data_IF_927485965768
#
_entry.id   IF_927485965768
#
_cell.length_a   1.000
_cell.length_b   1.000
_cell.length_c   1.000
_cell.angle_alpha   90.00
_cell.angle_beta   90.00
_cell.angle_gamma   90.00
#
_symmetry.space_group_name_H-M   'P 1'
#
loop_
_entity.id
_entity.type
_entity.pdbx_description
1 polymer ?
2 non-polymer ?
3 water ?
#
# COMPACT_ATOMS: atom_id res chain seq x y z
N UNK A 4 -3.79 6.78 -31.62
CA UNK A 4 -4.51 6.14 -32.76
C UNK A 4 -4.25 4.62 -33.02
N UNK A 5 -3.03 4.11 -32.89
CA UNK A 5 -2.89 2.64 -32.91
C UNK A 5 -3.26 2.05 -31.58
N UNK A 6 -2.82 2.68 -30.47
CA UNK A 6 -3.19 2.31 -29.10
C UNK A 6 -4.65 2.66 -28.83
N UNK A 7 -5.24 1.97 -27.84
CA UNK A 7 -6.60 2.24 -27.43
C UNK A 7 -6.55 3.49 -26.62
N UNK A 8 -7.64 4.25 -26.63
CA UNK A 8 -7.75 5.50 -25.87
C UNK A 8 -7.67 5.35 -24.38
N UNK A 9 -8.03 4.19 -23.82
CA UNK A 9 -7.93 4.01 -22.37
C UNK A 9 -6.52 4.28 -21.83
N UNK A 10 -5.51 4.17 -22.68
CA UNK A 10 -4.15 4.48 -22.34
C UNK A 10 -3.83 5.99 -22.27
N UNK A 11 -4.75 6.85 -22.75
CA UNK A 11 -4.52 8.31 -22.73
C UNK A 11 -4.15 8.80 -21.32
N UNK A 12 -3.00 9.41 -21.17
CA UNK A 12 -2.66 9.98 -19.90
C UNK A 12 -2.05 9.11 -18.81
N UNK A 13 -1.90 7.81 -19.05
CA UNK A 13 -1.46 6.95 -17.96
C UNK A 13 -0.15 6.29 -18.30
N UNK A 14 0.54 6.79 -19.33
CA UNK A 14 1.73 6.09 -19.80
C UNK A 14 3.00 6.43 -19.02
N UNK A 15 3.01 7.61 -18.38
CA UNK A 15 4.23 8.06 -17.69
C UNK A 15 4.34 7.57 -16.25
N UNK A 16 5.51 7.00 -15.93
CA UNK A 16 5.83 6.58 -14.58
C UNK A 16 6.94 7.44 -14.01
N UNK A 17 6.63 8.30 -13.03
CA UNK A 17 7.61 9.27 -12.52
C UNK A 17 8.69 8.56 -11.72
N UNK A 18 8.37 7.36 -11.24
CA UNK A 18 9.31 6.47 -10.54
C UNK A 18 10.65 6.39 -11.33
N UNK A 19 10.57 6.08 -12.64
CA UNK A 19 11.68 5.49 -13.40
C UNK A 19 12.96 6.30 -13.36
N UNK A 20 12.88 7.51 -13.90
CA UNK A 20 13.87 8.58 -13.75
C UNK A 20 14.85 8.40 -12.56
N UNK A 21 14.27 8.11 -11.40
CA UNK A 21 14.99 8.03 -10.14
C UNK A 21 15.72 6.69 -9.99
N UNK A 22 15.10 5.58 -10.36
CA UNK A 22 15.79 4.28 -10.28
C UNK A 22 17.05 4.34 -11.17
N UNK A 23 16.88 4.98 -12.32
CA UNK A 23 17.95 5.22 -13.29
C UNK A 23 19.07 6.04 -12.68
N UNK A 24 18.71 7.10 -11.96
CA UNK A 24 19.65 7.96 -11.28
C UNK A 24 20.30 7.32 -10.06
N UNK A 25 19.53 6.53 -9.31
CA UNK A 25 20.04 5.84 -8.13
C UNK A 25 21.10 4.80 -8.47
N UNK A 26 20.96 4.18 -9.64
CA UNK A 26 21.81 3.06 -10.05
C UNK A 26 23.16 3.54 -10.56
N UNK A 27 23.21 4.79 -10.99
CA UNK A 27 24.47 5.39 -11.44
C UNK A 27 25.14 6.21 -10.32
N UNK A 28 24.86 5.83 -9.07
CA UNK A 28 25.45 6.47 -7.91
C UNK A 28 25.58 5.43 -6.84
N UNK A 29 26.46 5.72 -5.87
CA UNK A 29 26.58 4.88 -4.69
C UNK A 29 25.57 5.37 -3.66
N UNK A 30 24.62 4.50 -3.31
CA UNK A 30 23.44 4.90 -2.54
C UNK A 30 23.07 3.88 -1.48
N UNK A 31 22.39 4.38 -0.46
CA UNK A 31 21.57 3.57 0.43
C UNK A 31 20.15 3.80 -0.07
N UNK A 32 19.55 2.71 -0.55
CA UNK A 32 18.24 2.76 -1.17
C UNK A 32 17.06 2.57 -0.23
N UNK A 33 16.49 3.70 0.18
CA UNK A 33 15.34 3.70 1.06
C UNK A 33 14.05 4.10 0.33
N UNK A 34 14.10 4.11 -0.99
CA UNK A 34 12.92 4.35 -1.80
C UNK A 34 12.26 3.04 -2.15
N UNK A 35 12.95 1.93 -1.91
CA UNK A 35 12.43 0.59 -2.22
C UNK A 35 11.39 0.06 -1.22
N UNK A 36 10.18 -0.24 -1.71
CA UNK A 36 9.08 -0.61 -0.85
C UNK A 36 9.03 -2.09 -0.50
N UNK A 37 10.18 -2.63 -0.12
CA UNK A 37 10.30 -4.05 0.16
C UNK A 37 11.59 -4.34 0.97
N UNK A 38 11.55 -5.42 1.75
CA UNK A 38 12.69 -5.90 2.52
C UNK A 38 13.92 -6.13 1.65
N UNK A 39 15.08 -6.06 2.29
CA UNK A 39 16.32 -6.49 1.70
C UNK A 39 16.94 -7.59 2.57
N UNK A 40 16.09 -8.21 3.39
CA UNK A 40 16.49 -9.34 4.21
C UNK A 40 15.53 -10.48 3.89
N UNK A 41 15.84 -11.73 4.25
CA UNK A 41 15.04 -12.88 3.79
C UNK A 41 13.64 -12.93 4.42
N UNK A 42 12.66 -13.59 3.81
CA UNK A 42 11.38 -13.80 4.49
C UNK A 42 11.58 -14.75 5.65
N UNK A 43 10.60 -14.86 6.54
CA UNK A 43 10.67 -15.85 7.60
C UNK A 43 10.85 -17.26 7.01
N UNK A 44 11.74 -18.06 7.65
CA UNK A 44 12.03 -19.45 7.27
C UNK A 44 10.77 -20.25 6.97
N UNK A 45 9.74 -20.08 7.77
CA UNK A 45 8.59 -20.96 7.57
C UNK A 45 7.97 -20.72 6.19
N UNK A 46 8.17 -19.52 5.68
CA UNK A 46 7.49 -19.10 4.47
C UNK A 46 8.34 -19.48 3.24
N UNK A 47 9.65 -19.22 3.30
CA UNK A 47 10.57 -19.67 2.28
C UNK A 47 10.49 -21.17 2.11
N UNK A 48 10.51 -21.87 3.24
CA UNK A 48 10.40 -23.33 3.21
C UNK A 48 9.06 -23.77 2.62
N UNK A 49 8.00 -23.03 2.94
CA UNK A 49 6.68 -23.32 2.41
C UNK A 49 6.73 -23.38 0.89
N UNK A 50 7.39 -22.37 0.28
CA UNK A 50 7.62 -22.35 -1.16
C UNK A 50 8.42 -23.59 -1.59
N UNK A 51 9.51 -23.86 -0.86
CA UNK A 51 10.35 -24.99 -1.18
C UNK A 51 9.56 -26.30 -1.19
N UNK A 52 8.61 -26.42 -0.27
CA UNK A 52 7.76 -27.61 -0.30
C UNK A 52 6.86 -27.67 -1.51
N UNK A 53 6.37 -26.52 -1.95
CA UNK A 53 5.36 -26.48 -2.99
C UNK A 53 5.94 -26.84 -4.33
N UNK A 54 7.20 -26.45 -4.54
CA UNK A 54 7.90 -26.81 -5.76
C UNK A 54 8.66 -28.12 -5.64
N UNK A 55 8.66 -28.76 -4.47
CA UNK A 55 9.37 -30.01 -4.31
C UNK A 55 8.45 -31.18 -3.99
N UNK A 56 7.15 -30.90 -3.93
CA UNK A 56 6.19 -31.87 -3.43
C UNK A 56 5.46 -32.61 -4.53
N UNK A 57 4.14 -32.62 -4.40
CA UNK A 57 3.30 -33.34 -5.32
C UNK A 57 3.53 -32.72 -6.70
N UNK A 58 4.10 -33.49 -7.62
CA UNK A 58 4.39 -32.99 -8.96
C UNK A 58 3.23 -32.28 -9.72
N UNK A 59 1.96 -32.59 -9.42
CA UNK A 59 0.86 -31.96 -10.15
C UNK A 59 0.61 -30.53 -9.74
N UNK A 60 1.27 -30.11 -8.66
CA UNK A 60 1.33 -28.70 -8.29
C UNK A 60 2.04 -27.81 -9.36
N UNK A 61 2.59 -28.44 -10.39
CA UNK A 61 3.21 -27.69 -11.46
C UNK A 61 2.22 -27.36 -12.54
N UNK A 62 1.10 -28.06 -12.53
CA UNK A 62 0.06 -27.83 -13.49
C UNK A 62 -0.96 -26.82 -12.96
N UNK A 63 -1.96 -26.47 -13.78
CA UNK A 63 -3.02 -25.50 -13.44
C UNK A 63 -3.79 -25.86 -12.16
N UNK A 64 -4.03 -24.89 -11.27
CA UNK A 64 -5.03 -25.01 -10.22
C UNK A 64 -6.38 -24.36 -10.58
N UNK A 65 -7.35 -24.31 -9.65
CA UNK A 65 -8.66 -23.70 -9.92
C UNK A 65 -8.61 -22.22 -10.30
N UNK A 66 -9.51 -21.81 -11.20
CA UNK A 66 -9.53 -20.46 -11.69
C UNK A 66 -9.55 -19.37 -10.61
N UNK A 67 -10.51 -19.43 -9.68
CA UNK A 67 -10.59 -18.35 -8.69
C UNK A 67 -9.74 -18.61 -7.45
N UNK A 68 -8.68 -19.39 -7.58
CA UNK A 68 -7.83 -19.61 -6.43
C UNK A 68 -7.63 -21.07 -6.06
N UNK A 69 -6.42 -21.37 -5.64
CA UNK A 69 -6.04 -22.70 -5.20
C UNK A 69 -6.67 -23.01 -3.84
N UNK A 70 -7.57 -23.99 -3.82
CA UNK A 70 -8.45 -24.20 -2.67
C UNK A 70 -7.79 -24.22 -1.29
N UNK A 71 -6.72 -24.98 -1.02
CA UNK A 71 -6.07 -24.82 0.28
C UNK A 71 -5.88 -23.36 0.59
N UNK A 72 -5.47 -22.55 -0.39
CA UNK A 72 -5.40 -21.11 -0.17
C UNK A 72 -6.74 -20.41 0.10
N UNK A 73 -7.76 -20.57 -0.75
CA UNK A 73 -9.04 -19.92 -0.50
C UNK A 73 -9.62 -20.42 0.82
N UNK A 74 -9.36 -21.69 1.15
CA UNK A 74 -9.84 -22.28 2.41
C UNK A 74 -9.32 -21.51 3.59
N UNK A 75 -7.99 -21.43 3.69
CA UNK A 75 -7.37 -20.80 4.84
C UNK A 75 -7.69 -19.32 4.87
N UNK A 76 -7.73 -18.70 3.69
CA UNK A 76 -8.10 -17.29 3.58
C UNK A 76 -9.46 -17.05 4.23
N UNK A 77 -10.49 -17.73 3.72
CA UNK A 77 -11.86 -17.59 4.22
C UNK A 77 -11.98 -17.85 5.73
N UNK A 78 -11.15 -18.75 6.24
CA UNK A 78 -11.20 -19.09 7.65
C UNK A 78 -10.53 -17.98 8.48
N UNK A 79 -9.29 -17.70 8.16
CA UNK A 79 -8.47 -16.82 8.98
C UNK A 79 -9.04 -15.42 8.93
N UNK A 80 -9.44 -15.01 7.75
CA UNK A 80 -9.93 -13.66 7.54
C UNK A 80 -11.36 -13.51 8.01
N UNK A 81 -12.19 -14.54 7.76
CA UNK A 81 -13.55 -14.55 8.24
C UNK A 81 -13.59 -14.34 9.76
N UNK A 82 -12.67 -15.00 10.44
CA UNK A 82 -12.48 -14.80 11.85
C UNK A 82 -12.03 -13.37 12.17
N UNK A 83 -11.11 -12.82 11.35
CA UNK A 83 -10.51 -11.51 11.69
C UNK A 83 -11.48 -10.42 11.44
N UNK A 84 -12.33 -10.61 10.42
CA UNK A 84 -13.32 -9.61 9.99
C UNK A 84 -14.61 -9.74 10.79
N UNK A 85 -14.79 -10.92 11.38
CA UNK A 85 -16.05 -11.28 11.98
C UNK A 85 -17.08 -11.53 10.92
N UNK A 86 -16.82 -12.43 9.99
CA UNK A 86 -17.72 -12.58 8.83
C UNK A 86 -17.65 -13.98 8.24
N UNK A 87 -18.77 -14.46 7.76
CA UNK A 87 -18.80 -15.80 7.22
C UNK A 87 -18.32 -15.65 5.79
N UNK A 88 -17.24 -16.36 5.46
CA UNK A 88 -16.65 -16.28 4.14
C UNK A 88 -16.62 -17.61 3.37
N UNK A 89 -17.42 -17.67 2.31
CA UNK A 89 -17.39 -18.80 1.40
C UNK A 89 -16.19 -18.67 0.46
N UNK A 90 -15.25 -19.61 0.51
CA UNK A 90 -14.05 -19.51 -0.33
C UNK A 90 -14.42 -19.35 -1.81
N UNK A 91 -15.55 -19.89 -2.22
CA UNK A 91 -15.84 -19.94 -3.65
C UNK A 91 -16.69 -18.81 -4.16
N UNK A 92 -17.23 -18.00 -3.25
CA UNK A 92 -18.10 -16.91 -3.65
C UNK A 92 -17.63 -15.58 -3.07
N UNK A 93 -16.72 -15.65 -2.12
CA UNK A 93 -16.28 -14.45 -1.43
C UNK A 93 -14.76 -14.19 -1.48
N UNK A 94 -13.98 -15.04 -2.19
CA UNK A 94 -12.51 -14.92 -2.23
C UNK A 94 -12.03 -15.06 -3.65
N UNK A 95 -11.18 -14.13 -4.09
CA UNK A 95 -10.47 -14.27 -5.38
C UNK A 95 -8.98 -14.04 -5.20
N UNK A 96 -8.19 -15.03 -5.59
CA UNK A 96 -6.74 -14.90 -5.57
C UNK A 96 -6.30 -14.20 -6.84
N UNK A 97 -5.47 -13.17 -6.66
CA UNK A 97 -5.13 -12.25 -7.75
C UNK A 97 -3.61 -12.13 -7.82
N UNK A 98 -3.13 -11.45 -8.86
CA UNK A 98 -1.70 -11.31 -9.00
C UNK A 98 -1.26 -10.11 -8.19
N UNK A 99 -1.11 -10.38 -6.89
CA UNK A 99 -0.73 -9.36 -5.95
C UNK A 99 -1.85 -8.37 -5.72
N UNK A 100 -1.59 -7.44 -4.81
CA UNK A 100 -2.53 -6.40 -4.52
C UNK A 100 -2.85 -5.61 -5.77
N UNK A 101 -1.80 -5.29 -6.55
CA UNK A 101 -1.90 -4.67 -7.88
C UNK A 101 -2.95 -5.41 -8.72
N UNK A 102 -2.82 -6.72 -8.85
CA UNK A 102 -3.80 -7.45 -9.60
C UNK A 102 -5.20 -7.21 -9.06
N UNK A 103 -5.34 -7.20 -7.72
CA UNK A 103 -6.64 -7.17 -7.08
C UNK A 103 -7.36 -5.86 -7.37
N UNK A 104 -6.66 -4.74 -7.12
CA UNK A 104 -7.16 -3.43 -7.46
C UNK A 104 -7.55 -3.40 -8.94
N UNK A 105 -6.67 -3.87 -9.85
CA UNK A 105 -6.94 -3.76 -11.27
C UNK A 105 -8.25 -4.48 -11.55
N UNK A 106 -8.38 -5.65 -10.92
CA UNK A 106 -9.55 -6.50 -11.18
C UNK A 106 -10.77 -5.76 -10.67
N UNK A 107 -10.65 -5.17 -9.48
CA UNK A 107 -11.73 -4.45 -8.83
C UNK A 107 -12.18 -3.29 -9.71
N UNK A 108 -11.23 -2.48 -10.16
CA UNK A 108 -11.53 -1.33 -11.02
C UNK A 108 -12.17 -1.71 -12.37
N UNK A 109 -11.66 -2.78 -12.97
CA UNK A 109 -12.16 -3.15 -14.27
C UNK A 109 -13.53 -3.75 -14.13
N UNK A 110 -13.85 -4.18 -12.91
CA UNK A 110 -15.19 -4.72 -12.64
C UNK A 110 -16.22 -3.63 -12.53
N UNK A 111 -15.87 -2.62 -11.74
CA UNK A 111 -16.85 -1.66 -11.22
C UNK A 111 -16.87 -0.30 -11.88
N UNK A 112 -15.73 0.18 -12.39
CA UNK A 112 -15.63 1.56 -12.84
C UNK A 112 -15.77 1.64 -14.35
N UNK A 113 -16.57 2.61 -14.80
CA UNK A 113 -17.09 2.66 -16.16
C UNK A 113 -17.15 4.12 -16.50
N UNK A 114 -17.18 4.44 -17.80
CA UNK A 114 -17.29 5.83 -18.30
C UNK A 114 -18.24 6.70 -17.45
N UNK A 115 -17.69 7.69 -16.76
CA UNK A 115 -18.55 8.57 -16.00
C UNK A 115 -18.50 8.38 -14.51
N UNK A 116 -18.31 7.14 -14.05
CA UNK A 116 -18.21 6.89 -12.62
C UNK A 116 -17.10 7.71 -11.98
N UNK A 117 -17.34 8.22 -10.80
CA UNK A 117 -16.31 8.92 -10.10
C UNK A 117 -15.78 7.99 -9.05
N UNK A 118 -14.48 8.01 -8.79
CA UNK A 118 -13.87 7.28 -7.69
C UNK A 118 -13.25 8.31 -6.71
N UNK A 119 -13.55 8.18 -5.41
CA UNK A 119 -12.97 9.09 -4.44
C UNK A 119 -11.66 8.52 -4.00
N UNK A 120 -10.60 9.28 -4.25
CA UNK A 120 -9.24 8.87 -3.92
C UNK A 120 -8.73 9.82 -2.86
N UNK A 121 -8.21 9.27 -1.75
CA UNK A 121 -7.73 10.03 -0.59
C UNK A 121 -6.21 10.25 -0.72
N UNK A 122 -5.79 11.52 -0.73
CA UNK A 122 -4.37 11.86 -0.83
C UNK A 122 -3.74 11.92 0.57
N UNK A 123 -2.48 11.52 0.70
CA UNK A 123 -1.71 10.91 -0.41
C UNK A 123 -2.21 9.52 -0.75
N UNK A 124 -2.27 9.20 -2.04
CA UNK A 124 -2.61 7.83 -2.48
C UNK A 124 -1.51 7.05 -3.12
N UNK A 125 -1.40 5.78 -2.74
CA UNK A 125 -0.70 4.80 -3.57
C UNK A 125 -0.96 5.13 -5.04
N UNK A 126 0.09 5.29 -5.83
CA UNK A 126 -0.08 6.06 -7.05
C UNK A 126 -0.98 5.44 -8.09
N UNK A 127 -1.12 4.13 -8.08
CA UNK A 127 -1.77 3.47 -9.18
C UNK A 127 -3.29 3.60 -9.12
N UNK A 128 -3.82 4.16 -8.04
CA UNK A 128 -5.27 4.29 -8.00
C UNK A 128 -5.75 5.20 -9.09
N UNK A 129 -5.05 6.30 -9.33
CA UNK A 129 -5.50 7.24 -10.33
C UNK A 129 -5.44 6.67 -11.79
N UNK A 130 -4.35 6.09 -12.23
CA UNK A 130 -4.33 5.54 -13.59
C UNK A 130 -5.38 4.46 -13.80
N UNK A 131 -5.58 3.62 -12.79
CA UNK A 131 -6.47 2.47 -12.94
C UNK A 131 -7.86 3.00 -13.12
N UNK A 132 -8.20 4.02 -12.36
CA UNK A 132 -9.50 4.68 -12.48
C UNK A 132 -9.66 5.25 -13.91
N UNK A 133 -8.59 5.86 -14.39
CA UNK A 133 -8.64 6.56 -15.65
C UNK A 133 -8.75 5.56 -16.78
N UNK A 134 -8.06 4.43 -16.63
CA UNK A 134 -8.08 3.43 -17.68
C UNK A 134 -9.46 2.82 -17.79
N UNK A 135 -10.21 2.85 -16.71
CA UNK A 135 -11.54 2.26 -16.68
C UNK A 135 -12.64 3.29 -17.04
N UNK A 136 -12.29 4.49 -17.43
CA UNK A 136 -13.31 5.41 -17.84
C UNK A 136 -13.75 6.30 -16.72
N UNK A 137 -13.32 6.03 -15.49
CA UNK A 137 -13.83 6.79 -14.36
C UNK A 137 -13.18 8.15 -14.22
N UNK A 138 -13.71 8.97 -13.32
CA UNK A 138 -13.18 10.29 -13.00
C UNK A 138 -12.67 10.33 -11.57
N UNK A 139 -11.38 10.46 -11.38
CA UNK A 139 -10.87 10.52 -10.01
C UNK A 139 -11.37 11.81 -9.37
N UNK A 140 -11.76 11.69 -8.11
CA UNK A 140 -12.18 12.84 -7.34
C UNK A 140 -11.31 12.72 -6.10
N UNK A 141 -10.52 13.75 -5.81
CA UNK A 141 -9.54 13.70 -4.70
C UNK A 141 -10.02 14.43 -3.45
N UNK A 142 -9.69 13.87 -2.28
CA UNK A 142 -9.79 14.56 -1.00
C UNK A 142 -8.47 14.36 -0.31
N UNK A 143 -8.02 15.43 0.33
CA UNK A 143 -6.69 15.45 0.91
C UNK A 143 -6.78 15.18 2.40
N UNK A 144 -5.96 14.23 2.84
CA UNK A 144 -5.70 14.07 4.26
C UNK A 144 -4.95 15.32 4.65
N UNK A 145 -5.21 15.88 5.82
CA UNK A 145 -4.71 17.23 6.14
C UNK A 145 -4.12 17.24 7.54
N UNK A 146 -2.81 17.48 7.66
CA UNK A 146 -2.13 17.40 8.96
C UNK A 146 -2.59 18.50 9.92
N UNK A 147 -3.05 18.10 11.12
CA UNK A 147 -3.47 19.05 12.16
C UNK A 147 -2.28 19.67 12.90
N UNK A 148 -2.48 20.89 13.45
CA UNK A 148 -1.39 21.80 13.91
C UNK A 148 -0.01 21.19 14.30
N UNK A 152 5.36 20.14 19.85
CA UNK A 152 6.36 19.24 19.29
C UNK A 152 6.87 19.58 17.88
N UNK A 153 8.08 19.12 17.55
CA UNK A 153 8.63 19.25 16.18
C UNK A 153 8.25 18.03 15.30
N UNK A 154 8.58 16.82 15.78
CA UNK A 154 8.10 15.52 15.25
C UNK A 154 6.58 15.48 15.10
N UNK A 155 6.13 15.19 13.87
CA UNK A 155 4.70 15.03 13.57
C UNK A 155 4.24 13.60 13.66
N UNK A 156 2.93 13.40 13.59
CA UNK A 156 2.36 12.06 13.71
C UNK A 156 1.30 11.80 12.63
N UNK A 157 1.33 10.59 12.08
CA UNK A 157 0.43 10.15 11.00
C UNK A 157 -1.01 10.26 11.36
N UNK A 158 -1.33 9.89 12.58
CA UNK A 158 -2.72 9.92 13.04
C UNK A 158 -3.27 11.34 13.16
N UNK A 159 -2.44 12.36 13.05
CA UNK A 159 -2.96 13.71 13.09
C UNK A 159 -3.52 14.15 11.79
N UNK A 160 -3.09 13.52 10.69
CA UNK A 160 -3.55 13.86 9.34
C UNK A 160 -5.00 13.54 9.26
N UNK A 161 -5.80 14.53 8.90
CA UNK A 161 -7.25 14.45 9.10
C UNK A 161 -8.11 14.41 7.84
N UNK A 162 -9.07 13.51 7.86
CA UNK A 162 -10.11 13.40 6.86
C UNK A 162 -11.27 14.31 7.29
N UNK A 163 -11.35 15.50 6.72
CA UNK A 163 -12.37 16.46 7.13
C UNK A 163 -13.79 15.97 6.80
N UNK A 164 -14.66 15.80 7.79
CA UNK A 164 -15.97 15.21 7.49
C UNK A 164 -16.79 16.00 6.44
N UNK A 165 -16.72 17.33 6.46
CA UNK A 165 -17.45 18.15 5.49
C UNK A 165 -16.88 18.08 4.07
N UNK A 166 -15.54 18.15 3.97
CA UNK A 166 -14.81 18.03 2.71
C UNK A 166 -15.13 16.72 2.00
N UNK A 167 -15.08 15.63 2.79
CA UNK A 167 -15.32 14.30 2.28
C UNK A 167 -16.76 14.08 1.86
N UNK A 168 -17.72 14.54 2.68
CA UNK A 168 -19.13 14.44 2.32
C UNK A 168 -19.38 15.14 1.00
N UNK A 169 -18.69 16.26 0.82
CA UNK A 169 -18.82 17.04 -0.40
C UNK A 169 -18.35 16.38 -1.69
N UNK A 170 -17.45 15.39 -1.60
CA UNK A 170 -16.93 14.74 -2.80
C UNK A 170 -17.97 13.81 -3.38
N UNK A 171 -18.93 13.43 -2.56
CA UNK A 171 -19.91 12.44 -2.93
C UNK A 171 -20.96 13.07 -3.79
N UNK A 172 -21.16 12.47 -4.95
CA UNK A 172 -22.19 12.87 -5.91
C UNK A 172 -22.91 11.60 -6.35
N UNK A 173 -23.93 11.77 -7.20
CA UNK A 173 -24.67 10.65 -7.69
C UNK A 173 -23.82 9.79 -8.61
N UNK A 174 -22.64 10.28 -9.01
CA UNK A 174 -21.82 9.54 -9.93
C UNK A 174 -20.72 8.71 -9.27
N UNK A 175 -20.65 8.77 -7.94
CA UNK A 175 -19.61 8.10 -7.19
C UNK A 175 -19.81 6.61 -7.29
N UNK A 176 -18.90 5.87 -7.91
CA UNK A 176 -19.02 4.43 -7.84
C UNK A 176 -18.34 3.83 -6.62
N UNK A 177 -17.15 4.33 -6.32
CA UNK A 177 -16.29 3.69 -5.32
C UNK A 177 -15.48 4.75 -4.57
N UNK A 178 -15.00 4.40 -3.38
CA UNK A 178 -14.05 5.22 -2.68
C UNK A 178 -12.89 4.28 -2.38
N UNK A 179 -11.66 4.71 -2.63
CA UNK A 179 -10.57 3.79 -2.40
C UNK A 179 -10.01 4.09 -1.06
N UNK A 180 -10.02 3.13 -0.15
CA UNK A 180 -9.51 3.40 1.18
C UNK A 180 -8.39 2.46 1.39
N UNK A 181 -7.24 3.00 1.79
CA UNK A 181 -6.03 2.21 1.87
C UNK A 181 -5.58 2.37 3.30
N UNK A 182 -5.68 1.32 4.11
CA UNK A 182 -5.20 1.45 5.48
C UNK A 182 -4.61 0.14 5.91
N UNK A 183 -3.41 0.19 6.50
CA UNK A 183 -2.63 1.43 6.66
C UNK A 183 -2.20 2.11 5.34
N UNK A 184 -2.11 3.44 5.37
CA UNK A 184 -1.79 4.24 4.19
C UNK A 184 -0.33 4.17 3.80
N UNK A 185 -0.11 4.05 2.49
CA UNK A 185 1.18 4.24 1.83
C UNK A 185 0.84 5.40 0.91
N UNK A 186 1.60 6.50 1.04
CA UNK A 186 2.89 6.57 1.75
C UNK A 186 2.93 7.02 3.23
N UNK A 187 1.82 7.56 3.71
CA UNK A 187 1.84 8.35 4.93
C UNK A 187 2.08 7.52 6.16
N UNK A 188 1.60 6.29 6.13
CA UNK A 188 1.62 5.41 7.28
C UNK A 188 0.42 5.55 8.19
N UNK A 189 -0.57 6.35 7.81
CA UNK A 189 -1.76 6.51 8.66
C UNK A 189 -2.50 5.18 8.88
N UNK A 190 -2.79 4.85 10.14
CA UNK A 190 -3.70 3.75 10.41
C UNK A 190 -5.03 4.38 10.74
N UNK A 191 -6.03 4.09 9.91
CA UNK A 191 -7.33 4.70 10.12
C UNK A 191 -7.99 4.26 11.42
N UNK A 192 -8.59 5.22 12.14
CA UNK A 192 -9.26 4.97 13.41
C UNK A 192 -10.65 4.36 13.24
N UNK A 193 -11.30 3.98 14.33
CA UNK A 193 -12.62 3.37 14.14
C UNK A 193 -13.63 4.43 13.76
N UNK A 194 -13.48 5.59 14.40
CA UNK A 194 -14.38 6.67 14.19
C UNK A 194 -14.19 7.18 12.75
N UNK A 195 -12.96 7.14 12.26
CA UNK A 195 -12.67 7.46 10.88
C UNK A 195 -13.32 6.53 9.85
N UNK A 196 -13.10 5.24 10.08
CA UNK A 196 -13.70 4.22 9.28
C UNK A 196 -15.19 4.40 9.17
N UNK A 197 -15.80 4.72 10.32
CA UNK A 197 -17.25 4.82 10.48
C UNK A 197 -17.79 5.99 9.70
N UNK A 198 -17.01 7.07 9.69
CA UNK A 198 -17.30 8.24 8.87
C UNK A 198 -17.44 7.78 7.46
N UNK A 199 -16.43 7.05 6.98
CA UNK A 199 -16.41 6.52 5.61
C UNK A 199 -17.55 5.56 5.36
N UNK A 200 -17.74 4.63 6.30
CA UNK A 200 -18.79 3.61 6.17
C UNK A 200 -20.16 4.30 6.03
N UNK A 201 -20.29 5.38 6.78
CA UNK A 201 -21.59 5.98 6.93
C UNK A 201 -21.97 6.71 5.65
N UNK A 202 -21.04 7.44 5.05
CA UNK A 202 -21.29 8.13 3.79
C UNK A 202 -21.41 7.14 2.66
N UNK A 203 -20.62 6.07 2.75
CA UNK A 203 -20.67 4.97 1.77
C UNK A 203 -22.04 4.32 1.80
N UNK A 204 -22.51 4.05 3.01
CA UNK A 204 -23.86 3.51 3.26
C UNK A 204 -24.94 4.44 2.74
N UNK A 205 -24.80 5.73 3.01
CA UNK A 205 -25.74 6.73 2.56
C UNK A 205 -25.85 6.87 1.05
N UNK A 206 -24.75 6.95 0.32
CA UNK A 206 -24.79 7.29 -1.12
C UNK A 206 -24.77 6.08 -2.04
N UNK A 207 -24.64 4.91 -1.39
CA UNK A 207 -24.65 3.60 -2.02
C UNK A 207 -23.45 3.41 -2.94
N UNK A 208 -22.32 3.10 -2.32
CA UNK A 208 -21.04 3.26 -2.93
C UNK A 208 -20.13 2.14 -2.39
N UNK A 209 -19.35 1.55 -3.29
CA UNK A 209 -18.45 0.49 -2.94
C UNK A 209 -17.17 1.07 -2.31
N UNK A 210 -16.70 0.44 -1.25
CA UNK A 210 -15.48 0.83 -0.62
C UNK A 210 -14.41 -0.22 -0.95
N UNK A 211 -13.70 0.03 -2.06
CA UNK A 211 -12.48 -0.75 -2.38
C UNK A 211 -11.47 -0.41 -1.31
N UNK A 212 -11.10 -1.42 -0.55
CA UNK A 212 -10.25 -1.15 0.56
C UNK A 212 -8.98 -2.00 0.54
N UNK A 213 -7.87 -1.30 0.37
CA UNK A 213 -6.58 -1.88 0.20
C UNK A 213 -5.88 -2.03 1.57
N UNK A 214 -5.88 -3.24 2.14
CA UNK A 214 -5.24 -3.43 3.43
C UNK A 214 -3.94 -4.23 3.36
N UNK A 215 -3.19 -4.00 2.30
CA UNK A 215 -2.02 -4.84 2.11
C UNK A 215 -1.07 -4.74 3.31
N UNK A 216 -1.19 -3.68 4.08
CA UNK A 216 -0.24 -3.46 5.18
C UNK A 216 -0.79 -3.89 6.54
N UNK A 217 -2.00 -4.45 6.54
CA UNK A 217 -2.67 -4.98 7.72
C UNK A 217 -1.74 -5.35 8.89
N UNK A 218 -0.68 -6.12 8.62
CA UNK A 218 0.09 -6.67 9.72
C UNK A 218 1.15 -5.74 10.22
N UNK A 219 1.52 -4.78 9.40
CA UNK A 219 2.53 -3.84 9.80
C UNK A 219 1.81 -2.74 10.59
N UNK A 220 1.67 -2.91 11.91
CA UNK A 220 1.14 -1.84 12.78
C UNK A 220 1.97 -1.70 14.04
N UNK A 221 2.09 -0.48 14.53
CA UNK A 221 3.02 -0.14 15.60
C UNK A 221 2.33 0.57 16.81
N UNK A 222 3.06 0.72 17.92
CA UNK A 222 2.59 1.52 19.06
C UNK A 222 1.25 0.99 19.53
N UNK A 223 0.97 -0.26 19.21
CA UNK A 223 -0.32 -0.80 19.54
C UNK A 223 -1.48 0.02 19.01
N UNK A 224 -1.35 0.53 17.79
CA UNK A 224 -2.53 0.93 17.06
C UNK A 224 -2.99 -0.35 16.49
N UNK A 225 -4.29 -0.44 16.22
CA UNK A 225 -4.92 -1.70 15.86
C UNK A 225 -5.52 -1.53 14.48
N UNK A 226 -5.21 -2.45 13.57
CA UNK A 226 -5.81 -2.50 12.23
C UNK A 226 -7.28 -2.85 12.30
N UNK A 227 -8.15 -2.02 11.74
CA UNK A 227 -9.58 -2.35 11.67
C UNK A 227 -10.03 -2.38 10.18
N UNK A 228 -10.83 -3.38 9.79
CA UNK A 228 -11.28 -3.46 8.42
C UNK A 228 -12.67 -2.86 8.30
N UNK A 229 -12.80 -1.86 7.44
CA UNK A 229 -14.10 -1.24 7.23
C UNK A 229 -15.16 -2.32 6.99
N UNK A 230 -14.74 -3.44 6.42
CA UNK A 230 -15.62 -4.58 6.06
C UNK A 230 -16.29 -5.24 7.29
N UNK A 231 -15.73 -5.02 8.48
CA UNK A 231 -16.25 -5.62 9.70
C UNK A 231 -17.24 -4.69 10.44
N UNK A 232 -17.43 -3.48 9.90
CA UNK A 232 -18.36 -2.48 10.42
C UNK A 232 -19.76 -2.94 10.04
N UNK A 233 -20.77 -2.65 10.86
CA UNK A 233 -22.14 -3.08 10.57
C UNK A 233 -22.56 -2.68 9.19
N UNK A 234 -23.06 -3.64 8.44
CA UNK A 234 -23.71 -3.34 7.17
C UNK A 234 -22.79 -3.16 5.99
N UNK A 235 -21.47 -3.19 6.29
CA UNK A 235 -20.40 -2.89 5.32
C UNK A 235 -19.99 -4.03 4.39
N UNK A 236 -19.90 -5.26 4.89
CA UNK A 236 -19.55 -6.40 4.05
C UNK A 236 -20.31 -6.40 2.71
N UNK A 237 -21.54 -5.92 2.73
CA UNK A 237 -22.40 -5.91 1.54
C UNK A 237 -21.94 -4.92 0.45
N UNK A 238 -21.02 -4.01 0.81
CA UNK A 238 -20.50 -2.97 -0.10
C UNK A 238 -18.97 -2.70 0.03
N UNK A 239 -18.22 -3.67 0.57
CA UNK A 239 -16.77 -3.58 0.69
C UNK A 239 -16.02 -4.68 -0.06
N UNK A 240 -14.94 -4.30 -0.75
CA UNK A 240 -13.98 -5.26 -1.26
C UNK A 240 -12.66 -5.04 -0.54
N UNK A 241 -12.20 -6.07 0.13
CA UNK A 241 -10.97 -6.01 0.92
C UNK A 241 -9.82 -6.68 0.16
N UNK A 242 -8.72 -5.95 0.01
CA UNK A 242 -7.59 -6.51 -0.71
C UNK A 242 -6.47 -6.84 0.27
N UNK A 243 -5.78 -7.95 0.05
CA UNK A 243 -4.59 -8.23 0.82
C UNK A 243 -3.49 -8.72 -0.10
N UNK A 244 -2.29 -8.91 0.42
CA UNK A 244 -1.18 -9.30 -0.39
C UNK A 244 -0.22 -10.15 0.42
N UNK A 245 0.08 -11.35 -0.09
CA UNK A 245 0.99 -12.24 0.62
C UNK A 245 2.32 -11.56 0.77
N UNK A 246 2.69 -10.70 -0.16
CA UNK A 246 4.01 -10.15 -0.15
C UNK A 246 4.28 -9.24 1.02
N UNK A 247 3.31 -8.43 1.47
CA UNK A 247 3.52 -7.61 2.68
C UNK A 247 3.11 -8.36 3.92
N UNK A 248 2.51 -9.52 3.72
CA UNK A 248 2.26 -10.36 4.85
C UNK A 248 3.53 -11.07 5.25
N UNK A 249 4.18 -11.75 4.30
CA UNK A 249 5.29 -12.63 4.64
C UNK A 249 6.67 -12.09 4.21
N UNK A 250 6.74 -10.77 4.05
CA UNK A 250 7.93 -10.10 3.51
C UNK A 250 8.53 -10.86 2.33
N UNK A 251 7.70 -11.08 1.32
CA UNK A 251 8.07 -11.78 0.12
C UNK A 251 7.29 -11.14 -1.07
N UNK A 252 7.56 -9.84 -1.31
CA UNK A 252 6.90 -9.06 -2.36
C UNK A 252 7.00 -9.73 -3.71
N UNK A 253 8.10 -10.41 -3.95
CA UNK A 253 8.30 -11.05 -5.24
C UNK A 253 7.37 -12.19 -5.53
N UNK A 254 6.63 -12.68 -4.55
CA UNK A 254 5.68 -13.78 -4.73
C UNK A 254 4.42 -13.32 -5.47
N UNK A 255 4.11 -12.02 -5.38
CA UNK A 255 2.99 -11.43 -6.13
C UNK A 255 1.77 -12.30 -6.08
N UNK A 256 1.31 -12.58 -4.84
CA UNK A 256 0.02 -13.26 -4.59
C UNK A 256 -0.86 -12.33 -3.73
N UNK A 257 -2.06 -12.04 -4.21
CA UNK A 257 -2.97 -11.19 -3.48
C UNK A 257 -4.34 -11.78 -3.53
N UNK A 258 -5.31 -11.13 -2.90
CA UNK A 258 -6.68 -11.65 -2.94
C UNK A 258 -7.63 -10.51 -2.70
N UNK A 259 -8.89 -10.69 -3.11
CA UNK A 259 -9.97 -9.81 -2.69
C UNK A 259 -10.97 -10.67 -1.93
N UNK A 260 -11.47 -10.11 -0.84
CA UNK A 260 -12.59 -10.69 -0.12
C UNK A 260 -13.80 -9.79 -0.29
N UNK A 261 -14.97 -10.35 -0.52
CA UNK A 261 -16.11 -9.52 -0.79
C UNK A 261 -17.39 -10.30 -1.04
N UNK A 262 -18.53 -9.63 -0.94
CA UNK A 262 -19.82 -10.25 -1.13
C UNK A 262 -20.01 -10.77 -2.53
N UNK A 263 -20.58 -11.96 -2.64
CA UNK A 263 -20.77 -12.58 -3.94
C UNK A 263 -21.34 -11.68 -5.04
N UNK A 264 -22.19 -10.71 -4.74
CA UNK A 264 -22.87 -9.99 -5.84
C UNK A 264 -21.95 -8.98 -6.54
N UNK A 265 -20.94 -8.53 -5.80
CA UNK A 265 -19.81 -7.79 -6.35
C UNK A 265 -18.78 -8.76 -6.92
N UNK A 266 -18.24 -9.65 -6.12
CA UNK A 266 -17.21 -10.58 -6.58
C UNK A 266 -17.51 -11.25 -7.91
N UNK A 267 -18.77 -11.52 -8.22
CA UNK A 267 -19.08 -12.22 -9.44
C UNK A 267 -18.55 -11.44 -10.64
N UNK A 268 -18.51 -10.11 -10.53
CA UNK A 268 -17.91 -9.31 -11.59
C UNK A 268 -16.36 -9.30 -11.56
N UNK A 269 -15.76 -9.18 -10.37
CA UNK A 269 -14.33 -9.34 -10.23
C UNK A 269 -13.92 -10.67 -10.84
N UNK A 270 -14.75 -11.69 -10.66
CA UNK A 270 -14.51 -13.00 -11.28
C UNK A 270 -14.53 -12.94 -12.80
N UNK A 271 -15.48 -12.22 -13.37
CA UNK A 271 -15.54 -12.08 -14.83
C UNK A 271 -14.26 -11.49 -15.42
N UNK A 272 -13.79 -10.43 -14.79
CA UNK A 272 -12.57 -9.81 -15.24
C UNK A 272 -11.46 -10.84 -15.10
N UNK A 273 -11.43 -11.52 -13.98
CA UNK A 273 -10.38 -12.47 -13.76
C UNK A 273 -10.35 -13.57 -14.81
N UNK A 274 -11.52 -14.04 -15.24
CA UNK A 274 -11.57 -15.21 -16.12
C UNK A 274 -11.33 -14.83 -17.58
N UNK A 275 -11.41 -13.52 -17.83
CA UNK A 275 -11.10 -12.96 -19.13
C UNK A 275 -9.79 -12.14 -19.14
N UNK A 276 -9.00 -12.25 -18.08
CA UNK A 276 -7.71 -11.61 -18.05
C UNK A 276 -6.58 -12.62 -17.83
N UNK A 277 -6.36 -13.08 -16.59
CA UNK A 277 -5.28 -14.02 -16.28
C UNK A 277 -5.75 -15.47 -16.14
N UNK A 278 -7.04 -15.63 -15.82
CA UNK A 278 -7.68 -16.93 -15.64
C UNK A 278 -7.18 -17.76 -14.47
N UNK A 279 -5.91 -18.17 -14.47
CA UNK A 279 -5.34 -18.82 -13.29
C UNK A 279 -4.24 -17.96 -12.72
N UNK A 280 -4.04 -18.03 -11.41
CA UNK A 280 -2.84 -17.56 -10.77
C UNK A 280 -1.93 -18.76 -10.71
N UNK A 281 -0.62 -18.59 -10.62
CA UNK A 281 0.24 -19.77 -10.61
C UNK A 281 0.01 -20.58 -9.31
N UNK A 282 0.01 -21.90 -9.47
CA UNK A 282 -0.22 -22.83 -8.37
C UNK A 282 0.74 -22.78 -7.15
N UNK A 283 2.03 -22.96 -7.37
CA UNK A 283 2.92 -23.23 -6.25
C UNK A 283 3.00 -22.11 -5.26
N UNK A 284 3.12 -20.88 -5.73
CA UNK A 284 3.15 -19.74 -4.83
C UNK A 284 1.88 -19.76 -3.99
N UNK A 285 0.74 -20.04 -4.61
CA UNK A 285 -0.51 -20.07 -3.87
C UNK A 285 -0.39 -21.07 -2.72
N UNK A 286 0.14 -22.25 -3.04
CA UNK A 286 0.47 -23.28 -2.10
C UNK A 286 1.36 -22.72 -1.02
N UNK A 287 2.40 -21.98 -1.39
CA UNK A 287 3.30 -21.46 -0.36
C UNK A 287 2.55 -20.57 0.62
N UNK A 288 1.67 -19.74 0.07
CA UNK A 288 0.98 -18.78 0.90
C UNK A 288 0.00 -19.52 1.84
N UNK A 289 -0.65 -20.53 1.32
CA UNK A 289 -1.66 -21.25 2.07
C UNK A 289 -1.02 -21.87 3.27
N UNK A 290 0.15 -22.43 3.07
CA UNK A 290 0.89 -23.01 4.18
C UNK A 290 1.30 -21.95 5.18
N UNK A 291 1.78 -20.83 4.67
CA UNK A 291 2.30 -19.77 5.52
C UNK A 291 1.22 -19.22 6.45
N UNK A 292 0.00 -19.14 5.92
CA UNK A 292 -1.12 -18.63 6.68
C UNK A 292 -1.54 -19.65 7.74
N UNK A 293 -1.61 -20.92 7.36
CA UNK A 293 -1.78 -21.99 8.32
C UNK A 293 -0.79 -21.89 9.49
N UNK A 294 0.44 -21.58 9.21
CA UNK A 294 1.40 -21.47 10.28
C UNK A 294 1.08 -20.31 11.21
N UNK A 295 0.68 -19.17 10.66
CA UNK A 295 0.42 -18.00 11.48
C UNK A 295 -0.91 -18.10 12.25
N UNK A 296 -1.83 -18.86 11.69
CA UNK A 296 -3.16 -18.95 12.27
C UNK A 296 -3.09 -19.90 13.45
N UNK A 297 -2.38 -21.01 13.26
CA UNK A 297 -2.03 -21.91 14.32
C UNK A 297 -1.44 -21.09 15.47
N UNK A 298 -0.39 -20.31 15.25
CA UNK A 298 0.22 -19.53 16.33
C UNK A 298 -0.31 -18.10 16.55
N UNK A 299 -1.51 -17.85 16.06
CA UNK A 299 -2.05 -16.50 16.13
C UNK A 299 -1.98 -15.92 17.55
N UNK A 300 -1.41 -14.72 17.68
CA UNK A 300 -1.28 -14.00 18.97
C UNK A 300 -0.12 -14.49 19.81
N UNK A 301 0.38 -15.68 19.47
CA UNK A 301 1.50 -16.23 20.22
C UNK A 301 2.79 -15.45 19.96
N UNK A 302 3.55 -15.28 21.03
CA UNK A 302 4.89 -14.64 20.98
C UNK A 302 5.84 -15.07 19.83
N UNK A 303 5.83 -16.33 19.42
CA UNK A 303 6.66 -16.80 18.32
C UNK A 303 6.03 -16.59 16.93
N UNK A 304 4.77 -16.11 16.89
CA UNK A 304 4.07 -15.85 15.62
C UNK A 304 4.74 -14.69 14.91
N UNK A 305 4.80 -14.75 13.56
CA UNK A 305 5.45 -13.70 12.76
C UNK A 305 4.75 -12.36 12.90
N UNK A 306 3.41 -12.38 12.93
CA UNK A 306 2.63 -11.17 13.09
C UNK A 306 2.82 -10.52 14.48
N UNK A 307 3.48 -11.24 15.39
CA UNK A 307 3.91 -10.61 16.65
C UNK A 307 5.37 -10.13 16.54
N UNK A 308 6.27 -11.01 16.14
CA UNK A 308 7.68 -10.66 16.12
C UNK A 308 8.01 -9.55 15.14
N UNK A 309 7.45 -9.64 13.93
CA UNK A 309 7.83 -8.74 12.82
C UNK A 309 7.51 -7.27 13.06
N UNK A 310 6.27 -6.93 13.41
CA UNK A 310 5.92 -5.53 13.70
C UNK A 310 6.82 -4.94 14.81
N UNK A 311 7.13 -5.74 15.82
CA UNK A 311 8.10 -5.35 16.82
C UNK A 311 9.46 -5.02 16.20
N UNK A 312 10.03 -5.97 15.44
CA UNK A 312 11.29 -5.74 14.74
C UNK A 312 11.28 -4.44 13.93
N UNK A 313 10.21 -4.18 13.19
CA UNK A 313 10.22 -3.10 12.24
C UNK A 313 9.94 -1.80 12.94
N UNK A 314 9.15 -1.85 14.00
CA UNK A 314 9.01 -0.72 14.89
C UNK A 314 10.40 -0.24 15.31
N UNK A 315 11.28 -1.18 15.70
CA UNK A 315 12.62 -0.79 16.08
C UNK A 315 13.29 -0.06 14.95
N UNK A 316 13.15 -0.60 13.74
CA UNK A 316 13.71 0.01 12.51
C UNK A 316 13.15 1.38 12.24
N UNK A 317 11.83 1.51 12.37
CA UNK A 317 11.18 2.79 12.30
C UNK A 317 11.83 3.75 13.28
N UNK A 318 11.77 3.38 14.57
CA UNK A 318 12.23 4.23 15.66
C UNK A 318 13.65 4.69 15.28
N UNK A 319 14.45 3.76 14.77
CA UNK A 319 15.85 4.00 14.56
C UNK A 319 15.95 5.05 13.47
N UNK A 320 15.29 4.79 12.35
CA UNK A 320 15.33 5.70 11.21
C UNK A 320 14.81 7.07 11.60
N UNK A 321 13.70 7.09 12.34
CA UNK A 321 13.14 8.34 12.83
C UNK A 321 14.18 9.17 13.57
N UNK A 322 15.03 8.54 14.36
CA UNK A 322 15.99 9.33 15.10
C UNK A 322 17.13 9.79 14.20
N UNK A 323 17.57 8.91 13.32
CA UNK A 323 18.70 9.23 12.46
C UNK A 323 18.37 10.43 11.58
N UNK A 324 17.19 10.39 10.98
CA UNK A 324 16.82 11.39 9.99
C UNK A 324 16.51 12.68 10.66
N UNK A 325 15.88 12.59 11.84
CA UNK A 325 15.58 13.74 12.70
C UNK A 325 16.77 14.65 12.91
N UNK A 326 17.93 14.06 13.15
CA UNK A 326 19.11 14.84 13.42
C UNK A 326 19.93 14.88 12.15
N UNK A 327 19.51 15.76 11.26
CA UNK A 327 20.17 16.14 10.02
C UNK A 327 19.19 17.15 9.43
N UNK A 328 18.05 17.29 10.11
CA UNK A 328 17.16 18.40 9.82
C UNK A 328 15.83 17.99 9.28
N UNK A 329 15.77 16.77 8.75
CA UNK A 329 14.51 16.16 8.30
C UNK A 329 13.48 16.10 9.43
N UNK A 330 12.22 16.24 9.09
CA UNK A 330 11.20 16.37 10.12
C UNK A 330 10.20 15.20 10.07
N UNK A 331 10.58 14.00 10.58
CA UNK A 331 9.74 12.80 10.43
C UNK A 331 8.31 12.91 10.99
N UNK A 332 7.39 12.25 10.27
CA UNK A 332 6.04 12.03 10.71
C UNK A 332 5.99 10.59 11.11
N UNK A 333 5.85 10.34 12.42
CA UNK A 333 5.79 8.99 12.94
C UNK A 333 4.59 8.34 12.32
N UNK A 334 4.80 7.19 11.69
CA UNK A 334 3.73 6.36 11.15
C UNK A 334 3.16 5.35 12.16
N UNK A 335 1.86 5.16 12.12
CA UNK A 335 1.24 4.15 12.97
C UNK A 335 1.32 2.76 12.31
N UNK A 336 1.63 2.71 11.01
CA UNK A 336 1.86 1.44 10.35
C UNK A 336 2.44 1.56 8.96
N UNK A 337 2.46 0.44 8.23
CA UNK A 337 3.00 0.37 6.87
C UNK A 337 4.50 0.21 6.91
N UNK A 338 5.08 0.00 5.73
CA UNK A 338 6.53 -0.10 5.55
C UNK A 338 7.20 1.26 5.63
N UNK A 339 6.40 2.33 5.73
CA UNK A 339 6.90 3.68 5.39
C UNK A 339 6.77 4.78 6.42
N UNK A 340 7.70 5.73 6.37
CA UNK A 340 7.50 7.02 7.02
C UNK A 340 7.75 8.13 6.01
N UNK A 341 7.00 9.21 6.08
CA UNK A 341 7.37 10.38 5.30
C UNK A 341 8.03 11.41 6.23
N UNK A 342 8.99 12.20 5.72
CA UNK A 342 9.50 13.33 6.49
C UNK A 342 9.20 14.62 5.78
N UNK A 343 8.86 15.63 6.57
CA UNK A 343 8.74 16.99 6.09
C UNK A 343 10.12 17.57 5.75
N UNK A 344 10.23 18.24 4.60
CA UNK A 344 11.51 18.83 4.19
C UNK A 344 11.39 20.34 4.02
N UNK A 345 10.40 20.96 4.65
CA UNK A 345 10.18 22.37 4.38
C UNK A 345 11.38 23.23 4.82
N UNK A 346 12.10 22.79 5.87
CA UNK A 346 13.32 23.49 6.32
C UNK A 346 14.32 23.58 5.16
N UNK A 347 14.60 22.45 4.52
CA UNK A 347 15.40 22.46 3.28
C UNK A 347 14.90 23.41 2.20
N UNK A 348 13.59 23.47 1.98
CA UNK A 348 12.99 24.36 0.98
C UNK A 348 13.30 25.85 1.27
N UNK A 349 13.21 26.25 2.55
CA UNK A 349 13.54 27.62 2.97
C UNK A 349 15.04 27.87 2.81
N UNK A 350 15.88 27.06 3.46
CA UNK A 350 17.34 27.12 3.32
C UNK A 350 17.88 27.00 1.88
N UNK A 351 17.13 26.39 0.97
CA UNK A 351 17.70 25.91 -0.30
C UNK A 351 16.71 26.03 -1.49
N UNK A 352 16.00 27.15 -1.61
CA UNK A 352 14.80 27.22 -2.48
C UNK A 352 15.05 26.82 -3.92
N UNK A 353 16.18 27.18 -4.48
CA UNK A 353 16.33 27.05 -5.91
C UNK A 353 17.22 25.90 -6.17
N UNK A 354 16.63 24.72 -6.28
CA UNK A 354 17.35 23.54 -6.72
C UNK A 354 17.08 23.35 -8.22
N UNK A 355 18.00 22.72 -8.94
CA UNK A 355 17.82 22.45 -10.37
C UNK A 355 16.72 21.46 -10.78
N UNK A 356 15.84 21.92 -11.66
CA UNK A 356 14.91 21.05 -12.38
C UNK A 356 13.95 21.81 -13.28
N UNK A 357 13.14 21.06 -14.04
CA UNK A 357 12.09 21.62 -14.90
C UNK A 357 11.22 22.69 -14.20
N UNK A 358 10.72 23.65 -14.99
CA UNK A 358 9.75 24.66 -14.50
C UNK A 358 8.52 23.87 -14.11
N UNK A 359 7.95 24.21 -12.95
CA UNK A 359 6.76 23.50 -12.48
C UNK A 359 7.04 22.04 -12.07
N UNK A 360 8.30 21.68 -11.79
CA UNK A 360 8.61 20.39 -11.22
C UNK A 360 8.50 20.66 -9.73
N UNK A 361 7.81 19.80 -8.98
CA UNK A 361 7.61 20.05 -7.55
C UNK A 361 8.94 20.01 -6.80
N UNK A 362 9.02 20.78 -5.73
CA UNK A 362 10.24 20.81 -4.96
C UNK A 362 10.78 19.44 -4.55
N UNK A 363 9.94 18.59 -3.97
CA UNK A 363 10.43 17.32 -3.41
C UNK A 363 11.14 16.42 -4.42
N UNK A 364 10.73 16.46 -5.68
CA UNK A 364 11.35 15.66 -6.75
C UNK A 364 12.77 16.19 -7.04
N UNK A 365 12.86 17.51 -7.17
CA UNK A 365 14.12 18.26 -7.30
C UNK A 365 15.01 17.90 -6.12
N UNK A 366 14.47 18.00 -4.91
CA UNK A 366 15.19 17.63 -3.69
C UNK A 366 15.62 16.19 -3.65
N UNK A 367 14.74 15.24 -3.96
CA UNK A 367 15.17 13.85 -3.94
C UNK A 367 16.37 13.64 -4.88
N UNK A 368 16.34 14.29 -6.05
CA UNK A 368 17.36 14.13 -7.07
C UNK A 368 18.68 14.64 -6.54
N UNK A 369 18.60 15.78 -5.85
CA UNK A 369 19.76 16.37 -5.18
C UNK A 369 20.40 15.40 -4.18
N UNK A 370 19.61 14.96 -3.22
CA UNK A 370 20.06 14.08 -2.17
C UNK A 370 20.68 12.79 -2.66
N UNK A 371 20.23 12.28 -3.81
CA UNK A 371 20.79 11.05 -4.39
C UNK A 371 22.25 11.30 -4.80
N UNK A 372 22.40 12.35 -5.62
CA UNK A 372 23.70 12.82 -6.14
C UNK A 372 24.69 13.12 -5.01
N UNK A 373 24.31 13.98 -4.08
CA UNK A 373 25.24 14.52 -3.07
C UNK A 373 25.30 13.82 -1.74
N UNK A 374 24.20 13.29 -1.26
CA UNK A 374 24.24 12.72 0.06
C UNK A 374 24.17 11.19 0.08
N UNK A 375 24.08 10.59 -1.09
CA UNK A 375 24.01 9.13 -1.15
C UNK A 375 22.77 8.40 -0.64
N UNK A 376 21.63 9.10 -0.53
CA UNK A 376 20.40 8.52 0.01
C UNK A 376 19.24 8.60 -0.97
N UNK A 377 18.56 7.48 -1.17
CA UNK A 377 17.33 7.43 -1.95
C UNK A 377 16.06 7.52 -1.11
N UNK A 378 15.17 8.43 -1.48
CA UNK A 378 13.81 8.46 -0.92
C UNK A 378 12.89 8.74 -2.07
N UNK A 379 11.63 9.00 -1.77
CA UNK A 379 10.64 9.12 -2.82
C UNK A 379 9.87 10.40 -2.61
N UNK A 380 9.71 11.20 -3.68
CA UNK A 380 8.92 12.43 -3.58
C UNK A 380 7.46 12.12 -3.33
N UNK A 381 6.98 12.50 -2.17
CA UNK A 381 5.57 12.30 -1.90
C UNK A 381 4.60 12.87 -2.97
N UNK A 382 5.02 13.90 -3.69
CA UNK A 382 4.12 14.49 -4.67
C UNK A 382 3.71 13.48 -5.75
N UNK A 383 4.44 12.37 -5.90
CA UNK A 383 3.98 11.38 -6.88
C UNK A 383 2.68 10.70 -6.44
N UNK A 384 2.32 10.87 -5.17
CA UNK A 384 1.07 10.42 -4.60
C UNK A 384 0.00 11.52 -4.41
N UNK A 385 0.03 12.55 -5.26
CA UNK A 385 -1.01 13.59 -5.26
C UNK A 385 -1.52 13.85 -6.62
N UNK A 386 -2.75 14.36 -6.68
CA UNK A 386 -3.30 14.80 -7.93
C UNK A 386 -2.38 15.94 -8.41
N UNK A 387 -2.19 16.07 -9.73
CA UNK A 387 -1.22 17.06 -10.23
C UNK A 387 -1.58 18.47 -9.72
N UNK A 388 -2.84 18.87 -9.80
CA UNK A 388 -3.27 20.13 -9.19
C UNK A 388 -2.77 20.33 -7.76
N UNK A 389 -2.54 19.25 -7.00
CA UNK A 389 -2.23 19.38 -5.57
C UNK A 389 -0.75 19.21 -5.21
N UNK A 390 0.06 18.90 -6.21
CA UNK A 390 1.49 18.76 -6.00
C UNK A 390 2.15 20.11 -5.67
N UNK A 391 1.61 21.21 -6.19
CA UNK A 391 2.07 22.53 -5.79
C UNK A 391 2.15 22.62 -4.26
N UNK A 392 1.00 22.51 -3.60
CA UNK A 392 0.89 22.74 -2.18
C UNK A 392 1.57 21.64 -1.37
N UNK A 393 1.66 20.43 -1.92
CA UNK A 393 2.24 19.28 -1.18
C UNK A 393 3.55 18.85 -1.80
N UNK A 394 4.44 19.81 -2.02
CA UNK A 394 5.75 19.48 -2.56
C UNK A 394 6.88 19.39 -1.56
N UNK A 395 6.54 19.29 -0.27
CA UNK A 395 7.54 19.20 0.79
C UNK A 395 7.63 17.90 1.59
N UNK A 396 7.11 16.77 1.11
CA UNK A 396 7.43 15.53 1.85
C UNK A 396 8.26 14.56 1.05
N UNK A 397 9.03 13.71 1.73
CA UNK A 397 9.64 12.57 1.03
C UNK A 397 9.44 11.26 1.79
N UNK A 398 9.37 10.15 1.05
CA UNK A 398 8.99 8.89 1.64
C UNK A 398 10.16 7.91 1.71
N UNK A 399 10.32 7.33 2.90
CA UNK A 399 11.42 6.42 3.28
C UNK A 399 10.88 5.09 3.65
N UNK A 400 11.65 4.04 3.40
CA UNK A 400 11.20 2.71 3.76
C UNK A 400 12.17 2.12 4.80
N UNK A 401 11.64 1.80 5.97
CA UNK A 401 12.49 1.49 7.12
C UNK A 401 12.51 -0.02 7.38
N UNK A 402 11.94 -0.76 6.43
CA UNK A 402 11.89 -2.22 6.47
C UNK A 402 13.19 -2.70 5.83
N UNK A 403 14.24 -2.56 6.62
CA UNK A 403 15.58 -2.82 6.12
C UNK A 403 16.41 -3.59 7.14
N UNK A 404 17.46 -4.24 6.64
CA UNK A 404 18.49 -4.87 7.46
C UNK A 404 19.25 -3.82 8.32
N UNK A 405 19.81 -4.27 9.46
CA UNK A 405 20.65 -3.46 10.35
C UNK A 405 21.80 -2.90 9.56
N UNK A 406 22.40 -3.75 8.71
CA UNK A 406 23.51 -3.30 7.92
C UNK A 406 23.15 -2.12 7.01
N UNK A 407 21.87 -1.99 6.71
CA UNK A 407 21.38 -0.93 5.82
C UNK A 407 21.15 0.31 6.63
N UNK A 408 20.57 0.12 7.80
CA UNK A 408 20.42 1.22 8.72
C UNK A 408 21.78 1.80 9.16
N UNK A 409 22.77 0.93 9.35
CA UNK A 409 24.14 1.37 9.55
C UNK A 409 24.63 2.23 8.40
N UNK A 410 24.48 1.74 7.17
CA UNK A 410 24.90 2.50 5.97
C UNK A 410 24.19 3.84 5.87
N UNK A 411 22.90 3.84 6.14
CA UNK A 411 22.15 5.07 6.23
C UNK A 411 22.87 6.00 7.23
N UNK A 412 23.05 5.53 8.45
CA UNK A 412 23.77 6.32 9.46
C UNK A 412 25.13 6.87 8.95
N UNK A 413 25.95 6.03 8.31
CA UNK A 413 27.20 6.51 7.71
C UNK A 413 27.00 7.69 6.80
N UNK A 414 26.01 7.56 5.92
CA UNK A 414 25.68 8.58 4.92
C UNK A 414 25.23 9.85 5.60
N UNK A 415 24.42 9.64 6.63
CA UNK A 415 23.82 10.69 7.43
C UNK A 415 24.84 11.44 8.28
N UNK A 416 25.77 10.72 8.91
CA UNK A 416 26.83 11.35 9.71
C UNK A 416 27.78 12.18 8.83
N UNK A 417 28.14 11.62 7.65
CA UNK A 417 28.97 12.31 6.67
C UNK A 417 28.27 13.57 6.19
N UNK A 418 26.98 13.47 5.92
CA UNK A 418 26.19 14.61 5.49
C UNK A 418 26.21 15.65 6.60
N UNK A 419 25.88 15.20 7.82
CA UNK A 419 25.71 16.06 9.00
C UNK A 419 26.80 17.09 9.18
N UNK A 420 28.06 16.68 9.05
CA UNK A 420 29.18 17.63 9.06
C UNK A 420 28.99 18.64 7.93
N UNK A 421 28.11 19.62 8.17
CA UNK A 421 27.65 20.60 7.18
C UNK A 421 26.50 21.44 7.77
#
# INVERSE_FOLDING_TARGET
MAKQLQARRLDGIDYNPWVEFVKLASEHDVVNLGQGFPDFPPPDFAVEAFQHAVSGDFMLNQYTKTFGYPPLTKILASFFGELLGQEIDPLRNVLVTVGGYGALFTAFQALVDEGDEVIIIEPFFDCYEPMTMMAGGRPVFVSLKPGPIQNGELGSSSNWQLDPMELAGKFTSRTKALVLNTPNNPLGKVFSREELELVASLCQQHDVVCITDEVYQWMVYDGHQHISIASLPGMWERTLTIGSAGKTFSATGWKVGWVLGPDHIMKHLRTVHQNSVFHCPTQSQAAVAESFEREQLLFRQPSSYFVQFPQAMQRCRDHMIRSLQSVGLKPLIPQGSYFLITDISDFKRKMPDLPGAVDEPYDRRFVKWMIKNKGLVAIPVSIFYSVPHQKHFDHYIRFCFVKDEATLQAMDEKLRKWKVEL
#
